data_IF_466613515754
#
_entry.id   IF_466613515754
#
_cell.length_a   1.000
_cell.length_b   1.000
_cell.length_c   1.000
_cell.angle_alpha   90.00
_cell.angle_beta   90.00
_cell.angle_gamma   90.00
#
_symmetry.space_group_name_H-M   'P 1'
#
loop_
_entity.id
_entity.type
_entity.pdbx_description
1 polymer ?
#
# COMPACT_ATOMS: atom_id res chain seq x y z
N UNK A 1 5.16 3.13 15.31
CA UNK A 1 5.33 4.69 14.14
C UNK A 1 4.44 5.71 14.76
N UNK A 2 5.62 7.11 13.80
CA UNK A 2 4.84 8.20 14.19
C UNK A 2 3.40 8.77 12.71
N UNK A 3 2.71 9.20 12.82
CA UNK A 3 1.63 9.61 11.73
C UNK A 3 2.43 9.83 10.47
N UNK A 4 3.53 11.04 10.63
CA UNK A 4 3.79 10.98 9.48
C UNK A 4 4.24 9.68 8.69
N UNK A 5 5.21 9.04 9.30
CA UNK A 5 5.55 7.90 8.94
C UNK A 5 4.39 6.70 8.34
N UNK A 6 3.25 6.63 8.62
CA UNK A 6 2.24 6.08 8.72
C UNK A 6 1.87 6.62 6.78
N UNK A 7 1.32 7.76 6.76
CA UNK A 7 0.90 8.82 5.98
C UNK A 7 1.88 8.45 4.50
N UNK A 8 3.47 8.12 4.78
CA UNK A 8 4.04 8.40 3.75
C UNK A 8 4.17 6.90 3.54
N UNK A 9 4.21 6.44 3.99
CA UNK A 9 3.98 4.41 3.49
C UNK A 9 3.14 4.06 3.29
N UNK A 10 1.63 4.64 3.56
CA UNK A 10 0.30 4.45 3.15
C UNK A 10 0.59 5.18 1.49
N UNK A 11 0.77 6.22 0.99
CA UNK A 11 1.43 6.61 0.07
C UNK A 11 2.29 6.04 -0.60
N UNK A 12 3.34 5.41 -0.52
CA UNK A 12 3.93 4.60 -1.00
C UNK A 12 3.06 3.51 -1.75
N UNK A 13 2.39 2.69 -1.31
CA UNK A 13 1.70 1.74 -1.01
C UNK A 13 0.34 2.31 -2.52
N UNK A 14 0.08 3.28 -2.31
CA UNK A 14 -1.35 4.17 -3.22
C UNK A 14 -0.61 4.17 -4.38
N UNK A 15 0.74 4.59 -4.29
CA UNK A 15 1.34 4.64 -5.83
C UNK A 15 1.67 3.87 -6.70
N UNK A 16 2.16 2.81 -6.10
CA UNK A 16 2.19 1.30 -6.39
C UNK A 16 0.97 0.85 -7.02
N UNK A 17 -0.11 0.63 -6.52
CA UNK A 17 -0.87 0.02 -6.50
C UNK A 17 -1.59 0.88 -7.91
N UNK A 18 -1.64 2.28 -7.69
CA UNK A 18 -1.83 3.09 -9.23
C UNK A 18 -0.92 2.42 -10.54
N UNK A 19 0.12 2.70 -9.98
CA UNK A 19 1.43 1.82 -11.56
C UNK A 19 0.62 0.52 -11.62
N UNK A 20 0.66 -0.66 -10.32
CA UNK A 20 -0.32 -1.93 -11.33
C UNK A 20 -2.06 -1.52 -11.68
N UNK A 21 -2.67 -1.10 -11.16
CA UNK A 21 -3.79 -0.89 -12.19
C UNK A 21 -3.92 -0.16 -13.29
N UNK A 22 -3.28 0.59 -13.83
CA UNK A 22 -3.08 1.48 -14.41
C UNK A 22 -1.68 0.28 -15.79
N UNK A 23 -0.58 -0.58 -15.54
CA UNK A 23 0.29 -0.77 -16.01
C UNK A 23 0.50 -2.23 -16.17
N UNK A 24 -0.12 -2.60 -14.55
CA UNK A 24 -0.02 -4.36 -14.81
C UNK A 24 -0.51 -5.13 -15.63
N UNK A 25 -0.29 -6.33 -15.73
CA UNK A 25 -1.64 -7.44 -16.58
C UNK A 25 -2.67 -7.51 -16.26
N UNK A 26 -3.58 -7.94 -17.30
CA UNK A 26 -4.92 -7.58 -16.80
C UNK A 26 -5.60 -8.44 -16.08
N UNK A 27 -5.14 -9.45 -15.46
CA UNK A 27 -5.48 -10.44 -14.29
C UNK A 27 -5.25 -9.63 -12.65
N UNK A 28 -4.13 -8.95 -12.69
CA UNK A 28 -4.02 -8.17 -11.64
C UNK A 28 -4.62 -6.82 -11.28
N UNK A 29 -5.02 -6.08 -12.14
CA UNK A 29 -5.87 -4.60 -12.17
C UNK A 29 -6.89 -4.68 -11.61
N UNK A 30 -8.06 -5.58 -11.87
CA UNK A 30 -8.95 -5.91 -10.40
C UNK A 30 -8.37 -5.29 -9.08
N UNK A 31 -7.95 -6.13 -9.03
CA UNK A 31 -7.61 -6.45 -7.54
C UNK A 31 -6.65 -5.14 -7.42
N UNK A 32 -5.76 -4.79 -7.77
CA UNK A 32 -5.09 -3.81 -7.68
C UNK A 32 -5.74 -2.41 -7.24
N UNK A 33 -6.92 -1.95 -8.42
CA UNK A 33 -7.86 -0.96 -7.94
C UNK A 33 -8.68 -1.09 -6.80
N UNK A 34 -9.01 -2.48 -6.50
CA UNK A 34 -9.58 -2.32 -4.50
C UNK A 34 -8.09 -2.20 -3.62
N UNK A 35 -7.30 -2.41 -4.30
CA UNK A 35 -6.21 -1.81 -2.66
C UNK A 35 -5.94 -0.64 -2.92
N UNK A 36 -5.76 -0.22 -4.33
CA UNK A 36 -5.67 1.50 -4.28
C UNK A 36 -6.78 2.36 -4.00
N UNK A 37 -8.52 1.47 -3.89
CA UNK A 37 -9.55 2.27 -3.11
C UNK A 37 -8.92 2.02 -1.86
N UNK A 38 -8.54 1.12 -0.59
CA UNK A 38 -8.35 0.82 0.03
C UNK A 38 -7.18 2.23 0.97
N UNK A 39 -5.97 1.96 0.12
CA UNK A 39 -4.51 2.84 0.57
C UNK A 39 -5.58 4.01 0.66
N UNK A 40 -6.16 4.61 -0.68
CA UNK A 40 -7.05 6.15 -0.19
C UNK A 40 -7.85 6.51 0.61
N UNK A 41 -8.19 5.39 1.29
CA UNK A 41 -9.03 5.09 2.53
C UNK A 41 -8.52 5.43 3.40
N UNK A 42 -7.38 5.23 3.79
CA UNK A 42 -5.94 5.45 4.85
C UNK A 42 -5.48 6.64 4.52
N UNK A 43 -5.51 7.37 3.72
CA UNK A 43 -4.55 8.19 3.10
C UNK A 43 -5.48 9.77 3.11
N UNK A 44 -6.67 9.56 2.99
CA UNK A 44 -7.65 10.45 3.14
C UNK A 44 -8.62 10.61 4.99
N UNK A 45 -7.87 9.52 5.52
CA UNK A 45 -8.53 9.63 7.12
C UNK A 45 -8.27 10.82 7.34
N UNK A 46 -9.62 11.49 8.23
CA UNK A 46 -9.46 12.83 8.60
C UNK A 46 -8.51 13.28 9.84
N UNK A 47 -8.21 14.12 10.02
CA UNK A 47 -7.67 14.84 11.41
C UNK A 47 -7.89 13.80 12.23
N UNK A 48 -8.80 13.41 12.68
CA UNK A 48 -8.88 12.29 14.24
C UNK A 48 -8.77 11.05 14.43
N UNK A 49 -7.74 10.64 12.86
CA UNK A 49 -7.30 8.88 12.30
C UNK A 49 -6.05 8.85 13.64
N UNK A 50 -6.22 8.59 14.88
CA UNK A 50 -4.92 8.46 15.25
C UNK A 50 -4.24 7.50 15.17
N UNK A 51 -2.85 7.67 14.92
CA UNK A 51 -1.78 6.28 14.37
C UNK A 51 -2.24 5.48 14.13
N UNK A 52 -2.46 4.83 13.47
CA UNK A 52 -2.77 3.35 13.22
C UNK A 52 -1.60 2.24 13.33
N UNK A 53 -2.42 1.62 14.64
CA UNK A 53 -1.39 0.82 15.40
C UNK A 53 -1.03 -0.13 14.17
N UNK A 54 -0.09 -0.40 13.13
CA UNK A 54 0.23 -1.56 12.14
C UNK A 54 0.35 -3.02 12.65
N UNK A 55 0.07 -4.10 12.58
CA UNK A 55 0.73 -5.20 13.13
C UNK A 55 2.15 -5.61 13.08
N UNK A 56 2.67 -4.77 12.46
CA UNK A 56 4.47 -4.81 12.75
C UNK A 56 4.48 -3.27 11.91
N UNK A 57 4.84 -2.17 12.33
CA UNK A 57 5.41 -1.02 12.16
C UNK A 57 6.84 -0.69 11.16
N UNK A 58 7.32 -1.90 11.30
CA UNK A 58 8.86 -1.77 10.54
C UNK A 58 8.75 -2.83 9.52
N UNK A 59 7.96 -3.49 9.60
CA UNK A 59 8.01 -4.43 8.26
C UNK A 59 6.86 -3.65 7.16
N UNK A 60 5.53 -3.09 8.12
CA UNK A 60 4.73 -2.37 7.28
C UNK A 60 5.42 -1.10 6.20
N UNK A 61 6.48 -0.48 7.02
CA UNK A 61 7.57 0.62 6.12
C UNK A 61 8.21 -0.16 4.63
N UNK A 62 8.74 -1.06 5.30
CA UNK A 62 9.84 -1.71 4.76
C UNK A 62 9.03 -2.50 3.01
N UNK A 63 8.04 -3.10 3.27
CA UNK A 63 7.01 -3.65 2.69
C UNK A 63 6.32 -2.31 1.86
N UNK A 64 6.18 -1.55 1.96
CA UNK A 64 5.80 0.16 1.41
C UNK A 64 6.57 0.13 0.53
N UNK A 65 7.84 0.80 0.97
CA UNK A 65 8.90 1.22 0.19
C UNK A 65 9.42 0.01 -1.10
N UNK A 66 9.23 -1.18 -0.39
CA UNK A 66 9.90 -2.18 -1.79
C UNK A 66 8.43 -2.43 -2.53
N UNK A 67 7.42 -2.40 -2.18
CA UNK A 67 6.04 -2.42 -3.21
C UNK A 67 6.14 -1.11 -4.23
N UNK A 68 6.94 -0.13 -4.01
CA UNK A 68 6.97 1.07 -4.78
C UNK A 68 8.41 0.82 -5.69
N UNK A 69 9.31 0.19 -5.54
CA UNK A 69 10.50 -0.24 -5.84
C UNK A 69 10.46 -1.15 -7.24
N UNK A 70 9.03 -1.97 -6.48
CA UNK A 70 9.22 -3.20 -7.66
C UNK A 70 8.40 -3.09 -8.68
N UNK A 71 6.80 -2.17 -8.06
CA UNK A 71 6.60 -1.65 -9.80
C UNK A 71 7.35 -0.58 -10.29
N UNK A 72 7.47 0.23 -10.03
CA UNK A 72 8.37 1.33 -10.94
C UNK A 72 9.43 0.59 -11.66
N UNK A 73 9.79 -0.67 -11.41
CA UNK A 73 11.12 -1.66 -12.35
C UNK A 73 9.65 -2.85 -12.72
N UNK A 74 8.70 -2.55 -12.94
CA UNK A 74 7.75 -2.74 -13.98
C UNK A 74 7.90 -4.86 -13.63
N UNK A 75 8.07 -5.41 -11.99
CA UNK A 75 7.77 -6.42 -11.21
C UNK A 75 6.34 -6.36 -10.58
N UNK A 76 5.70 -6.59 -11.57
CA UNK A 76 4.13 -6.26 -10.99
C UNK A 76 3.74 -7.33 -9.87
N UNK A 77 4.06 -8.73 -10.57
CA UNK A 77 3.50 -9.48 -9.15
C UNK A 77 3.91 -9.78 -7.81
N UNK A 78 5.40 -9.02 -7.86
CA UNK A 78 5.94 -9.42 -6.76
C UNK A 78 5.69 -7.97 -6.15
N UNK A 79 5.59 -7.37 -6.90
CA UNK A 79 5.25 -5.35 -5.88
C UNK A 79 3.47 -5.88 -5.54
N UNK A 80 2.53 -6.66 -6.05
CA UNK A 80 1.30 -6.97 -6.08
C UNK A 80 1.22 -7.68 -4.90
N UNK A 81 1.83 -8.99 -4.83
CA UNK A 81 2.60 -9.74 -2.97
C UNK A 81 2.65 -8.71 -1.99
N UNK A 82 3.47 -8.10 -2.21
CA UNK A 82 3.57 -6.63 -0.95
C UNK A 82 2.72 -5.90 -0.25
N UNK A 83 1.73 -5.39 -1.98
CA UNK A 83 0.59 -4.72 -1.50
C UNK A 83 -0.36 -5.76 -0.76
N UNK A 84 -0.73 -7.12 -0.89
CA UNK A 84 -1.47 -7.96 -0.58
C UNK A 84 -1.00 -8.21 1.30
N UNK A 85 0.39 -8.22 1.39
CA UNK A 85 1.14 -8.06 2.45
C UNK A 85 1.17 -6.78 3.18
N UNK A 86 1.12 -5.57 2.79
CA UNK A 86 0.92 -4.32 3.80
C UNK A 86 -0.92 -4.23 4.10
N UNK A 87 -1.87 -4.70 3.08
CA UNK A 87 -3.05 -5.07 3.89
C UNK A 87 -3.08 -5.98 4.59
N UNK A 88 -2.29 -7.09 4.81
CA UNK A 88 -2.91 -7.46 5.94
C UNK A 88 -1.98 -6.81 7.53
N UNK A 89 -1.03 -6.48 7.03
CA UNK A 89 -0.43 -5.61 8.42
C UNK A 89 -1.40 -4.20 8.94
N UNK A 90 -1.98 -3.71 7.92
CA UNK A 90 -3.55 -2.48 8.43
C UNK A 90 -4.41 -3.05 9.09
N UNK A 91 -5.01 -2.40 9.77
CA UNK A 91 -6.17 -3.10 11.49
C UNK A 91 -7.44 -2.92 10.33
N UNK A 92 -8.38 -3.88 10.48
CA UNK A 92 -9.70 -3.74 10.25
C UNK A 92 -9.50 -4.34 8.44
N UNK A 93 -8.57 -4.88 8.11
CA UNK A 93 -8.34 -4.74 6.23
C UNK A 93 -8.83 -6.34 5.86
#
# INVERSE_FOLDING_TARGET
MERTEFHAAIRQLRAAAEILANTGPEDCRFDAFQLLALFRRYDHGGPGSNAVATSNDELFVLTAQAALDLAGRNQFAASFALLGQARSLLPGA
#
